data_IF_046984620388
#
_entry.id   IF_046984620388
#
_cell.length_a   1.000
_cell.length_b   1.000
_cell.length_c   1.000
_cell.angle_alpha   90.00
_cell.angle_beta   90.00
_cell.angle_gamma   90.00
#
_symmetry.space_group_name_H-M   'P 1'
#
loop_
_entity.id
_entity.type
_entity.pdbx_description
1 polymer ?
#
# COMPACT_ATOMS: atom_id res chain seq x y z
N UNK A 1 -8.18 34.70 -18.84
CA UNK A 1 -9.24 33.52 -19.10
C UNK A 1 -8.21 32.17 -20.24
N UNK A 2 -8.25 31.35 -19.88
CA UNK A 2 -7.35 30.25 -20.47
C UNK A 2 -6.20 29.82 -19.21
N UNK A 3 -7.02 29.11 -18.30
CA UNK A 3 -6.60 27.69 -17.91
C UNK A 3 -6.74 26.66 -18.69
N UNK A 4 -5.96 26.48 -19.17
CA UNK A 4 -5.47 24.83 -19.76
C UNK A 4 -5.70 23.84 -18.50
N UNK A 5 -6.19 23.43 -18.94
CA UNK A 5 -7.05 22.33 -17.86
C UNK A 5 -5.96 21.33 -18.31
N UNK A 6 -4.95 20.65 -17.64
CA UNK A 6 -4.12 19.21 -18.01
C UNK A 6 -5.31 18.47 -17.79
N UNK A 7 -6.16 17.95 -18.80
CA UNK A 7 -7.31 17.39 -18.67
C UNK A 7 -6.16 15.89 -18.51
N UNK A 8 -5.78 15.35 -17.57
CA UNK A 8 -5.21 14.23 -17.72
C UNK A 8 -6.10 12.98 -18.50
N UNK A 9 -5.78 12.65 -19.11
CA UNK A 9 -6.51 11.68 -20.37
C UNK A 9 -7.06 10.80 -20.09
N UNK A 10 -8.03 10.29 -19.85
CA UNK A 10 -8.64 8.71 -18.99
C UNK A 10 -8.20 7.31 -19.85
N UNK A 11 -7.59 6.72 -18.82
CA UNK A 11 -6.92 5.37 -19.63
C UNK A 11 -8.03 4.68 -19.70
N UNK A 12 -8.23 4.22 -21.28
CA UNK A 12 -9.47 4.12 -21.43
C UNK A 12 -8.69 2.25 -22.47
N UNK A 13 -7.49 1.88 -22.65
CA UNK A 13 -6.74 0.93 -23.18
C UNK A 13 -6.09 0.11 -22.07
N UNK A 14 -6.27 -0.96 -22.10
CA UNK A 14 -5.64 -1.88 -21.02
C UNK A 14 -3.84 -1.94 -21.30
N UNK A 15 -3.94 -1.61 -22.37
CA UNK A 15 -1.93 -1.27 -22.44
C UNK A 15 -1.31 -0.67 -21.42
N UNK A 16 -2.46 0.85 -21.25
CA UNK A 16 -2.18 1.90 -20.16
C UNK A 16 -2.52 1.64 -19.15
N UNK A 17 -3.80 0.88 -19.08
CA UNK A 17 -3.64 0.39 -17.22
C UNK A 17 -2.44 -0.38 -16.67
N UNK A 18 -1.90 -1.23 -17.84
CA UNK A 18 -1.03 -2.30 -17.47
C UNK A 18 0.31 -1.47 -17.08
N UNK A 19 0.49 -0.73 -17.94
CA UNK A 19 1.65 0.55 -17.74
C UNK A 19 2.09 1.06 -16.59
N UNK A 20 0.56 1.75 -16.47
CA UNK A 20 0.19 2.62 -14.59
C UNK A 20 0.53 1.52 -13.49
N UNK A 21 0.14 0.40 -13.76
CA UNK A 21 -0.22 -0.72 -12.51
C UNK A 21 1.68 -0.98 -12.67
N UNK A 22 2.18 -0.95 -13.55
CA UNK A 22 3.58 -1.08 -13.48
C UNK A 22 4.21 -0.17 -12.87
N UNK A 23 4.26 0.90 -12.86
CA UNK A 23 4.50 1.79 -12.38
C UNK A 23 4.39 1.66 -10.38
N UNK A 24 2.92 1.44 -10.46
CA UNK A 24 2.73 1.46 -8.88
C UNK A 24 2.88 0.54 -8.65
N UNK A 25 3.35 -1.01 -8.57
CA UNK A 25 4.58 -1.73 -8.45
C UNK A 25 5.61 -1.36 -7.92
N UNK A 26 6.32 -0.62 -8.89
CA UNK A 26 7.49 -0.22 -8.86
C UNK A 26 7.59 0.69 -7.72
N UNK A 27 6.80 1.69 -7.69
CA UNK A 27 6.89 2.29 -6.51
C UNK A 27 6.57 1.88 -4.91
N UNK A 28 5.55 1.11 -5.33
CA UNK A 28 5.26 0.19 -3.47
C UNK A 28 6.74 -1.03 -3.44
N UNK A 29 7.27 -1.05 -4.27
CA UNK A 29 8.53 -2.11 -3.77
C UNK A 29 9.80 -1.34 -3.46
N UNK A 30 9.85 0.09 -3.89
CA UNK A 30 10.63 1.13 -3.56
C UNK A 30 10.20 1.37 -2.42
N UNK A 31 9.16 1.71 -1.89
CA UNK A 31 8.91 2.37 -0.59
C UNK A 31 8.76 1.37 0.64
N UNK A 32 8.83 -0.62 0.23
CA UNK A 32 9.27 -1.48 0.86
C UNK A 32 10.54 -1.37 1.23
N UNK A 33 11.60 -1.25 0.27
CA UNK A 33 13.18 -0.96 0.59
C UNK A 33 12.92 0.47 1.52
N UNK A 34 12.81 1.07 1.11
CA UNK A 34 12.73 2.78 1.70
C UNK A 34 12.27 2.08 3.23
N UNK A 35 11.10 1.41 3.64
CA UNK A 35 10.73 1.07 5.07
C UNK A 35 11.92 0.11 5.98
N UNK A 36 12.78 -0.54 4.99
CA UNK A 36 13.64 -1.61 5.72
C UNK A 36 14.78 -0.37 5.71
N UNK A 37 14.82 0.11 5.39
CA UNK A 37 15.94 1.21 5.37
C UNK A 37 15.83 2.93 6.67
N UNK A 38 14.59 2.46 6.92
CA UNK A 38 14.03 3.87 7.54
C UNK A 38 14.45 5.34 6.90
N UNK A 39 14.15 5.28 5.37
CA UNK A 39 14.32 6.50 4.54
C UNK A 39 13.15 7.13 4.36
N UNK A 40 13.42 8.00 5.56
CA UNK A 40 12.02 9.30 5.98
C UNK A 40 11.86 9.83 4.20
N UNK A 41 12.82 10.63 3.87
CA UNK A 41 12.94 10.75 2.59
C UNK A 41 12.22 10.31 1.34
N UNK A 42 13.17 8.95 0.90
CA UNK A 42 12.54 8.24 -0.14
C UNK A 42 10.98 7.43 0.43
N UNK A 43 10.25 7.65 1.56
CA UNK A 43 9.08 6.98 2.11
C UNK A 43 8.10 8.37 1.49
N UNK A 44 8.57 9.50 1.62
CA UNK A 44 8.26 10.76 1.49
C UNK A 44 7.44 10.95 -0.47
N UNK A 45 8.84 10.61 -0.95
CA UNK A 45 8.97 10.40 -2.27
C UNK A 45 7.68 9.81 -2.50
N UNK A 46 7.73 8.76 -1.86
CA UNK A 46 6.72 7.21 -2.71
C UNK A 46 5.33 7.87 -2.34
N UNK A 47 5.12 8.32 -1.35
CA UNK A 47 4.11 8.88 -0.96
C UNK A 47 3.37 10.20 -1.88
N UNK A 48 4.62 10.55 -2.44
CA UNK A 48 3.83 11.55 -3.65
C UNK A 48 3.56 10.86 -4.88
N UNK A 49 4.25 10.46 -5.55
CA UNK A 49 4.60 9.10 -6.41
C UNK A 49 3.15 8.41 -6.51
N UNK A 50 2.78 7.82 -5.17
CA UNK A 50 1.74 6.93 -5.05
C UNK A 50 0.28 8.03 -5.11
N UNK A 51 0.15 8.85 -4.88
CA UNK A 51 -1.19 9.63 -4.79
C UNK A 51 -1.23 10.27 -6.20
N UNK A 52 0.14 10.69 -7.11
CA UNK A 52 0.16 11.07 -8.15
C UNK A 52 -0.64 9.67 -9.03
N UNK A 53 -0.10 8.52 -9.26
CA UNK A 53 -0.65 7.59 -9.79
C UNK A 53 -1.81 6.60 -9.77
N UNK A 54 -2.52 7.23 -7.63
CA UNK A 54 -3.79 6.92 -7.71
C UNK A 54 -4.69 7.78 -8.66
N UNK A 55 -4.57 9.17 -8.53
CA UNK A 55 -5.23 10.43 -9.25
C UNK A 55 -5.05 9.65 -10.70
N UNK A 56 -4.45 8.79 -10.97
CA UNK A 56 -4.16 8.37 -13.00
C UNK A 56 -5.40 7.35 -12.83
N UNK A 57 -5.14 6.59 -11.73
CA UNK A 57 -5.89 5.05 -12.06
C UNK A 57 -7.61 5.71 -11.81
N UNK A 58 -7.68 6.73 -11.10
CA UNK A 58 -9.26 7.41 -11.17
C UNK A 58 -9.60 7.56 -12.21
N UNK A 59 -9.13 8.08 -13.13
CA UNK A 59 -9.76 7.87 -14.52
C UNK A 59 -9.62 6.65 -15.41
N UNK A 60 -9.34 5.87 -15.19
CA UNK A 60 -9.65 4.53 -15.85
C UNK A 60 -11.27 4.14 -16.50
N UNK A 61 -11.52 3.99 -17.47
CA UNK A 61 -12.69 3.44 -17.81
C UNK A 61 -12.89 1.71 -17.79
N UNK A 62 -14.23 1.35 -17.09
CA UNK A 62 -14.18 0.02 -17.02
C UNK A 62 -13.49 -0.76 -17.87
N UNK A 63 -14.03 -0.46 -19.59
CA UNK A 63 -13.36 -1.39 -20.83
C UNK A 63 -12.01 -1.40 -20.34
N UNK A 64 -10.99 -0.53 -19.98
CA UNK A 64 -9.46 -0.51 -19.68
C UNK A 64 -9.14 -2.08 -18.93
N UNK A 65 -10.06 -2.62 -18.30
CA UNK A 65 -9.88 -3.69 -17.22
C UNK A 65 -10.08 -4.98 -17.60
N UNK A 66 -8.70 -5.43 -18.19
CA UNK A 66 -8.27 -6.83 -18.99
C UNK A 66 -7.65 -7.76 -17.49
N UNK A 67 -7.93 -9.18 -18.35
CA UNK A 67 -7.59 -10.50 -16.88
C UNK A 67 -6.10 -9.89 -16.35
N UNK A 68 -4.68 -9.85 -17.23
CA UNK A 68 -3.90 -8.98 -17.36
C UNK A 68 -3.45 -7.93 -16.24
N UNK A 69 -4.54 -7.16 -16.31
CA UNK A 69 -4.69 -5.97 -15.24
C UNK A 69 -5.18 -6.54 -13.94
N UNK A 70 -6.14 -7.09 -14.08
CA UNK A 70 -6.51 -8.09 -12.76
C UNK A 70 -5.76 -8.59 -12.17
N UNK A 71 -4.70 -9.34 -12.51
CA UNK A 71 -3.38 -10.27 -11.85
C UNK A 71 -2.34 -9.12 -11.57
N UNK A 72 -2.08 -7.68 -12.05
CA UNK A 72 -1.40 -7.01 -11.54
C UNK A 72 -2.06 -5.96 -9.86
N UNK A 73 -3.56 -5.69 -10.37
CA UNK A 73 -4.24 -5.16 -9.27
C UNK A 73 -3.89 -5.83 -7.78
N UNK A 74 -3.86 -7.10 -8.24
CA UNK A 74 -4.08 -8.20 -7.14
C UNK A 74 -2.57 -8.52 -6.45
N UNK A 75 -1.34 -8.22 -7.36
CA UNK A 75 -0.31 -8.28 -7.23
C UNK A 75 0.43 -6.65 -6.14
N UNK A 76 0.03 -5.43 -6.63
CA UNK A 76 0.05 -4.12 -5.82
C UNK A 76 -0.80 -4.33 -4.85
N UNK A 77 -2.17 -4.79 -4.41
CA UNK A 77 -2.35 -5.08 -3.56
C UNK A 77 -1.69 -5.94 -1.85
N UNK A 78 -1.48 -6.38 -2.86
CA UNK A 78 -0.35 -7.67 -1.82
C UNK A 78 0.92 -6.96 -1.45
N UNK A 79 1.54 -6.34 -2.30
CA UNK A 79 2.73 -5.37 -1.93
C UNK A 79 2.76 -4.35 -1.36
N UNK A 80 1.50 -3.81 -1.10
CA UNK A 80 0.97 -2.21 -0.57
C UNK A 80 0.87 -2.80 1.06
N UNK A 81 -0.25 -4.23 0.76
CA UNK A 81 -0.08 -4.29 2.43
C UNK A 81 0.85 -5.23 3.08
N UNK A 82 1.71 -5.96 2.68
CA UNK A 82 3.32 -6.11 2.90
C UNK A 82 3.61 -4.83 3.65
N UNK A 83 4.10 -3.47 3.01
CA UNK A 83 3.98 -2.58 3.31
C UNK A 83 3.45 -1.52 4.65
N UNK A 84 2.17 -1.76 4.53
CA UNK A 84 1.54 -1.54 5.53
C UNK A 84 1.96 -2.63 6.35
N UNK A 85 1.90 -3.30 6.70
CA UNK A 85 2.47 -4.12 8.24
C UNK A 85 3.71 -3.90 8.45
N UNK A 86 4.61 -3.53 7.82
CA UNK A 86 6.09 -3.18 8.05
C UNK A 86 5.72 -1.91 8.66
N UNK A 87 5.16 -0.81 8.18
CA UNK A 87 4.75 0.26 8.98
C UNK A 87 4.57 -0.16 10.49
N UNK A 88 3.41 -1.36 10.30
CA UNK A 88 2.37 -1.00 11.72
C UNK A 88 3.36 -1.85 12.69
N UNK A 89 4.03 -2.43 12.50
CA UNK A 89 5.35 -3.46 13.22
C UNK A 89 6.42 -2.31 13.95
N UNK A 90 6.84 -1.48 12.92
CA UNK A 90 7.59 -0.39 13.31
C UNK A 90 6.74 0.68 14.41
N UNK A 91 5.86 0.99 14.06
CA UNK A 91 4.83 1.81 15.32
C UNK A 91 4.57 1.00 16.00
N UNK A 92 3.97 -0.15 16.11
CA UNK A 92 4.15 -1.02 17.31
C UNK A 92 5.04 -0.91 18.55
N UNK A 93 6.48 -1.10 17.86
CA UNK A 93 7.69 -1.37 18.55
C UNK A 93 7.86 -0.36 19.24
N UNK A 94 8.11 0.67 18.22
CA UNK A 94 8.18 2.18 19.18
C UNK A 94 7.20 2.41 20.34
N UNK A 95 5.88 2.02 19.95
CA UNK A 95 4.88 2.06 21.25
C UNK A 95 5.31 1.39 22.36
N UNK A 96 5.46 0.20 22.02
CA UNK A 96 6.19 -0.87 23.72
C UNK A 96 6.86 -0.66 23.99
N UNK A 97 8.45 0.09 23.67
CA UNK A 97 9.21 0.56 23.68
C UNK A 97 8.94 1.80 24.98
N UNK A 98 7.99 3.00 24.34
CA UNK A 98 7.64 4.11 25.04
C UNK A 98 6.70 3.43 26.29
N UNK A 99 5.69 2.41 26.28
CA UNK A 99 4.86 2.26 27.75
C UNK A 99 6.14 1.31 28.79
N UNK A 100 6.57 0.73 27.95
CA UNK A 100 8.02 0.33 29.00
C UNK A 100 8.66 1.44 29.77
N UNK A 101 8.96 2.41 29.57
CA UNK A 101 9.78 3.45 30.13
C UNK A 101 8.78 4.66 31.02
N UNK A 102 6.97 4.16 30.55
CA UNK A 102 6.48 4.71 31.37
C UNK A 102 5.44 4.07 32.68
N UNK A 103 6.34 2.66 32.56
CA UNK A 103 5.61 2.20 34.12
C UNK A 103 4.42 0.99 33.85
N UNK A 104 3.35 1.22 32.26
CA UNK A 104 2.47 1.01 32.00
C UNK A 104 2.90 -0.39 30.82
N UNK A 105 2.46 -1.69 31.80
CA UNK A 105 2.36 -2.85 30.99
C UNK A 105 2.10 -2.73 29.47
N UNK A 106 2.96 -2.71 28.25
CA UNK A 106 2.14 -2.83 27.13
C UNK A 106 1.32 -4.30 27.13
N UNK A 107 0.37 -3.80 26.90
CA UNK A 107 -0.88 -4.83 26.44
C UNK A 107 -1.00 -5.74 25.53
N UNK A 108 -0.28 -6.70 25.56
CA UNK A 108 -0.88 -7.41 24.29
C UNK A 108 -1.67 -7.61 24.21
N UNK A 109 -2.61 -7.04 22.85
CA UNK A 109 -3.63 -7.52 22.25
C UNK A 109 -3.48 -8.10 21.10
N UNK A 110 -3.07 -9.39 21.40
CA UNK A 110 -3.51 -10.45 19.71
C UNK A 110 -5.23 -10.21 20.20
N UNK A 111 -5.08 -9.22 18.58
CA UNK A 111 -6.33 -9.79 17.73
C UNK A 111 -5.85 -11.34 17.10
N UNK A 112 -6.05 -12.35 17.72
CA UNK A 112 -6.38 -13.92 17.20
C UNK A 112 -7.85 -14.59 17.88
N UNK A 113 -8.53 -14.75 16.59
CA UNK A 113 -9.11 -15.74 16.66
C UNK A 113 -8.87 -17.16 17.24
N UNK A 114 -8.82 -17.77 18.35
CA UNK A 114 -7.93 -19.05 18.61
C UNK A 114 -9.24 -19.88 18.06
N UNK A 115 -9.60 -20.39 16.74
CA UNK A 115 -10.51 -21.31 16.58
C UNK A 115 -10.06 -22.46 17.80
N UNK A 116 -11.35 -22.64 18.34
CA UNK A 116 -11.28 -23.80 19.52
C UNK A 116 -11.87 -25.12 18.78
N UNK A 117 -10.59 -26.07 18.87
CA UNK A 117 -10.60 -27.18 18.65
C UNK A 117 -10.93 -28.41 19.67
N UNK A 118 -12.83 -28.60 19.57
CA UNK A 118 -13.15 -29.17 20.21
C UNK A 118 -12.27 -30.94 19.49
N UNK A 119 -12.15 -31.05 20.26
CA UNK A 119 -11.98 -33.11 19.96
C UNK A 119 -13.42 -33.30 20.85
N UNK A 120 -13.95 -34.39 20.19
CA UNK A 120 -15.13 -34.95 20.99
C UNK A 120 -14.84 -36.10 20.79
N UNK A 121 -14.73 -37.31 22.26
CA UNK A 121 -14.24 -38.53 22.44
C UNK A 121 -15.49 -39.38 21.76
#
# INVERSE_FOLDING_TARGET
>A
MNAAIDTVQPIRRPTQLRDTLRQMLAVLEDERQALAGLDVDAIMGCAVDKNALCGRLDTTAPEAIDEECRGLLEAARRVNEANRRVRNLIAANVSARLDALTGQPALYRANAPHARISRAR
#
